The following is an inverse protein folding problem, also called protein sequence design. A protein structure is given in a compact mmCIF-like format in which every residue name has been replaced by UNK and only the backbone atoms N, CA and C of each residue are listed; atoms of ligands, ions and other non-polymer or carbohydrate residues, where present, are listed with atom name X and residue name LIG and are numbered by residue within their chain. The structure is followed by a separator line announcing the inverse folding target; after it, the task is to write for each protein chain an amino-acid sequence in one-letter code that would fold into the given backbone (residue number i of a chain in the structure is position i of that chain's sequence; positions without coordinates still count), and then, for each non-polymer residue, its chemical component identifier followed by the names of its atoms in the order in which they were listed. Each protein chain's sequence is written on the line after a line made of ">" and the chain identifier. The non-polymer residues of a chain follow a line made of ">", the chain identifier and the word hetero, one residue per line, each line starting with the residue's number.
data_IF_769206850324
#
_entry.id   IF_769206850324
#
_cell.length_a   1.000
_cell.length_b   1.000
_cell.length_c   1.000
_cell.angle_alpha   90.00
_cell.angle_beta   90.00
_cell.angle_gamma   90.00
#
_symmetry.space_group_name_H-M   'P 1'
#
loop_
_entity.id
_entity.type
_entity.pdbx_description
1 polymer ?
#
# COMPACT_ATOMS: atom_id res chain seq x y z
N UNK A 1 4.24 -13.43 -14.71
CA UNK A 1 3.05 -13.28 -14.15
C UNK A 1 3.32 -13.34 -13.04
N UNK A 2 3.63 -11.92 -11.80
CA UNK A 2 3.64 -11.97 -10.45
C UNK A 2 2.11 -11.80 -10.09
N UNK A 3 1.84 -12.63 -9.02
CA UNK A 3 0.86 -13.53 -8.52
C UNK A 3 0.01 -12.13 -7.51
N UNK A 4 -0.50 -10.70 -8.00
CA UNK A 4 -0.95 -9.91 -6.94
C UNK A 4 -2.07 -9.94 -6.34
N UNK A 5 -2.54 -11.19 -6.28
CA UNK A 5 -3.82 -11.90 -5.09
C UNK A 5 -3.19 -12.38 -3.94
N UNK A 6 -1.96 -11.34 -3.09
CA UNK A 6 -0.87 -12.75 -1.87
C UNK A 6 -0.94 -11.72 -1.53
N UNK A 7 -1.49 -10.17 -0.90
CA UNK A 7 -1.18 -9.64 0.23
C UNK A 7 -2.53 -10.10 1.19
N UNK A 8 -1.98 -11.27 2.33
CA UNK A 8 -2.72 -11.64 3.15
C UNK A 8 -2.73 -10.72 4.48
N UNK A 9 -2.76 -9.61 4.48
CA UNK A 9 -2.73 -9.00 5.28
C UNK A 9 -4.75 -8.17 5.95
N UNK A 10 -4.52 -8.71 7.21
CA UNK A 10 -6.13 -8.20 7.92
C UNK A 10 -6.47 -6.58 7.53
N UNK A 11 -7.34 -5.84 6.93
CA UNK A 11 -7.45 -4.48 7.45
C UNK A 11 -7.29 -4.13 8.65
N UNK A 12 -6.99 -3.06 9.19
CA UNK A 12 -6.38 -2.56 10.17
C UNK A 12 -4.87 -2.90 10.21
N UNK A 13 -4.11 -4.02 10.17
CA UNK A 13 -2.89 -4.18 9.98
C UNK A 13 -2.03 -3.14 10.06
N UNK A 14 -0.82 -2.64 10.73
CA UNK A 14 0.07 -1.91 10.72
C UNK A 14 1.23 -2.56 9.39
N UNK A 15 1.63 -2.09 8.48
CA UNK A 15 2.10 -2.59 7.21
C UNK A 15 3.60 -1.25 6.82
N UNK A 16 4.73 -1.67 6.59
CA UNK A 16 5.50 -1.05 5.62
C UNK A 16 5.31 -1.72 4.06
N UNK A 17 5.48 -0.93 3.55
CA UNK A 17 5.61 -0.36 1.86
C UNK A 17 6.60 -0.10 1.33
N UNK A 18 7.35 -0.48 0.64
CA UNK A 18 8.71 -0.36 0.03
C UNK A 18 8.45 -0.14 -1.66
N UNK A 19 8.71 1.28 -1.99
CA UNK A 19 8.23 1.09 -3.69
C UNK A 19 9.49 1.13 -4.03
N UNK A 20 9.45 1.33 -5.47
CA UNK A 20 10.80 0.82 -6.48
C UNK A 20 11.38 2.52 -6.38
N UNK A 21 10.98 3.32 -6.29
CA UNK A 21 11.75 4.55 -5.63
C UNK A 21 12.78 4.09 -4.66
N UNK A 22 12.40 3.07 -3.58
CA UNK A 22 13.07 3.26 -2.63
C UNK A 22 12.11 4.57 -1.80
N UNK A 23 11.15 4.45 -1.90
CA UNK A 23 9.79 5.39 -0.67
C UNK A 23 9.48 4.03 0.24
N UNK A 24 9.25 3.97 1.45
CA UNK A 24 8.40 3.54 2.49
C UNK A 24 7.45 4.28 3.15
N UNK A 25 6.72 3.69 3.39
CA UNK A 25 5.52 4.16 3.26
C UNK A 25 5.27 3.29 4.76
N UNK A 26 4.97 3.91 5.83
CA UNK A 26 4.44 3.13 6.85
C UNK A 26 2.91 3.23 7.62
N UNK A 27 1.78 2.66 7.29
CA UNK A 27 0.23 2.53 7.72
C UNK A 27 -0.32 1.59 7.86
N UNK A 28 -1.57 1.78 8.32
CA UNK A 28 -2.71 1.25 9.01
C UNK A 28 -3.11 0.50 7.19
N UNK A 29 -3.82 -1.04 7.15
CA UNK A 29 -3.75 -1.21 5.60
C UNK A 29 -5.43 -0.46 6.06
N UNK A 30 -6.47 0.23 4.73
CA UNK A 30 -7.65 -0.09 5.16
C UNK A 30 -7.99 -0.71 3.61
N UNK A 31 -7.59 -0.86 2.52
CA UNK A 31 -8.41 -1.11 1.82
C UNK A 31 -7.52 -1.44 0.25
N UNK A 32 -7.44 -2.51 -0.71
CA UNK A 32 -6.92 -3.05 -1.96
C UNK A 32 -8.31 -2.92 -2.72
N UNK A 33 -7.79 -2.13 -3.99
CA UNK A 33 -8.69 -1.70 -4.99
C UNK A 33 -8.50 -2.03 -6.72
N UNK A 34 -8.95 -2.81 -6.93
CA UNK A 34 -8.66 -3.43 -8.63
C UNK A 34 -9.82 -2.22 -9.14
N UNK A 35 -9.01 -1.05 -9.86
CA UNK A 35 -9.95 -0.62 -11.27
C UNK A 35 -9.95 -1.31 -12.20
N UNK A 36 -11.40 -1.62 -12.71
CA UNK A 36 -12.19 -2.48 -13.08
C UNK A 36 -12.41 -1.47 -14.41
N UNK A 37 -12.33 -0.49 -14.88
CA UNK A 37 -12.80 0.46 -15.46
C UNK A 37 -11.98 0.33 -16.91
N UNK A 38 -12.71 0.33 -17.96
CA UNK A 38 -12.70 0.07 -19.29
C UNK A 38 -11.07 0.59 -19.69
N UNK A 39 -10.58 1.99 -19.08
CA UNK A 39 -9.53 2.50 -19.81
C UNK A 39 -8.23 2.45 -18.91
N UNK A 40 -8.15 1.60 -18.15
CA UNK A 40 -7.26 1.44 -17.63
C UNK A 40 -7.07 0.03 -16.85
N UNK A 41 -7.90 -1.39 -17.39
CA UNK A 41 -7.84 -2.21 -16.83
C UNK A 41 -6.92 -2.98 -16.21
N UNK A 42 -6.97 -3.17 -14.89
CA UNK A 42 -5.65 -4.16 -14.20
C UNK A 42 -5.09 -2.81 -13.65
N UNK A 43 -5.60 -1.73 -13.19
CA UNK A 43 -4.75 -0.72 -11.95
C UNK A 43 -4.99 -1.36 -11.07
N UNK A 44 -4.03 -1.41 -9.58
CA UNK A 44 -4.81 -1.78 -8.34
C UNK A 44 -3.61 -1.13 -7.48
N UNK A 45 -4.56 -0.65 -6.70
CA UNK A 45 -3.83 0.31 -5.65
C UNK A 45 -4.61 -0.44 -4.02
N UNK A 46 -3.10 -0.01 -3.42
CA UNK A 46 -3.28 -0.62 -1.51
C UNK A 46 -3.40 1.30 -0.98
N UNK A 47 -4.76 1.24 -0.84
CA UNK A 47 -4.87 2.20 0.35
C UNK A 47 -4.36 2.09 1.58
N UNK A 48 -3.18 2.52 2.30
CA UNK A 48 -2.71 2.83 3.71
C UNK A 48 -2.95 4.30 4.41
N UNK A 49 -3.51 4.95 6.02
CA UNK A 49 -3.39 5.66 6.54
C UNK A 49 -1.90 5.70 7.04
N UNK A 50 -1.44 6.83 7.03
CA UNK A 50 0.22 6.84 7.34
C UNK A 50 0.48 6.74 9.28
N UNK A 51 0.98 6.41 9.67
CA UNK A 51 1.20 6.11 11.04
C UNK A 51 2.65 6.78 11.28
N UNK A 52 3.96 7.21 10.28
CA UNK A 52 4.62 8.13 10.15
C UNK A 52 4.52 8.82 8.80
N UNK A 53 4.97 10.03 9.02
CA UNK A 53 5.06 11.12 8.35
C UNK A 53 5.84 10.94 7.14
N UNK A 54 5.83 10.63 6.01
CA UNK A 54 6.92 10.63 4.67
C UNK A 54 6.54 11.77 3.76
N UNK A 55 7.45 12.67 3.54
CA UNK A 55 7.46 13.32 2.47
C UNK A 55 6.80 13.56 1.49
N UNK A 56 5.53 13.82 0.63
CA UNK A 56 5.02 15.08 1.23
C UNK A 56 3.73 14.91 1.91
N UNK A 57 4.00 14.01 2.73
CA UNK A 57 2.32 13.54 3.25
C UNK A 57 2.69 13.24 4.74
N UNK A 58 1.68 13.54 5.32
CA UNK A 58 1.84 13.88 6.94
C UNK A 58 1.23 12.64 7.76
N UNK A 59 1.31 12.43 8.90
CA UNK A 59 0.84 11.26 9.88
C UNK A 59 -0.51 11.45 10.12
N UNK A 60 -1.38 10.22 9.98
CA UNK A 60 -2.93 10.03 9.53
C UNK A 60 -3.43 10.23 8.07
N UNK A 61 -2.72 10.78 7.39
CA UNK A 61 -3.07 10.92 5.81
C UNK A 61 -3.44 9.45 5.09
N UNK A 62 -4.30 9.70 3.91
CA UNK A 62 -4.63 8.93 3.20
C UNK A 62 -4.14 9.06 2.11
N UNK A 63 -3.36 7.63 1.94
CA UNK A 63 -2.05 7.58 0.93
C UNK A 63 -2.47 5.81 -0.23
N UNK A 64 -2.98 6.29 -1.29
CA UNK A 64 -3.05 5.42 -2.20
C UNK A 64 -1.84 5.03 -3.62
N UNK A 65 -1.06 3.83 -3.22
CA UNK A 65 -0.05 3.16 -3.80
C UNK A 65 -0.48 2.64 -4.79
N UNK A 66 0.05 2.71 -6.14
CA UNK A 66 -0.11 1.58 -6.95
C UNK A 66 0.79 0.18 -6.93
N UNK A 67 0.09 -0.56 -6.84
CA UNK A 67 0.68 -2.04 -6.56
C UNK A 67 1.72 -2.38 -7.53
N UNK A 68 1.67 -1.88 -8.64
CA UNK A 68 2.95 -2.08 -9.63
C UNK A 68 4.21 -1.03 -9.32
N UNK A 69 4.04 -0.50 -8.86
CA UNK A 69 5.03 0.55 -7.57
C UNK A 69 5.82 -0.08 -6.19
N UNK A 70 5.20 -0.92 -5.92
CA UNK A 70 5.85 -2.15 -4.93
C UNK A 70 6.85 -3.05 -4.90
N UNK A 71 7.36 -2.91 -4.35
CA UNK A 71 8.35 -3.63 -4.53
C UNK A 71 8.67 -4.88 -2.98
N UNK A 72 8.02 -4.37 -2.23
CA UNK A 72 7.73 -5.39 -0.94
C UNK A 72 6.79 -4.47 -0.16
N UNK A 73 6.04 -5.55 0.49
CA UNK A 73 5.39 -5.08 2.00
C UNK A 73 5.22 -5.92 2.68
N UNK A 74 5.15 -5.89 3.96
CA UNK A 74 4.96 -6.87 5.28
C UNK A 74 4.70 -6.18 6.51
N UNK A 75 3.84 -7.18 7.05
CA UNK A 75 3.58 -6.03 8.79
C UNK A 75 4.53 -5.73 9.43
N UNK A 76 4.46 -4.68 10.12
CA UNK A 76 5.08 -4.03 11.41
C UNK A 76 4.59 -4.43 12.42
N UNK A 77 5.62 -5.91 12.87
CA UNK A 77 5.25 -6.36 14.26
C UNK A 77 6.00 -5.36 15.73
N UNK A 78 4.61 -4.67 16.16
CA UNK A 78 4.66 -3.80 17.42
C UNK A 78 5.49 -4.40 18.73
N UNK A 79 6.18 -4.69 18.94
CA UNK A 79 6.31 -5.80 20.06
C UNK A 79 6.51 -4.61 21.47
#
# INVERSE_FOLDING_TARGET
>A
MSNINSFTFPLGAVVSVITNSGVVYVGTLLEVRHCNDSNEPGLQFLFIQLTIAVGPYVVGELVAININEITSIGPIIIS
#
